data_IF_398303202394
#
_entry.id   IF_398303202394
#
_cell.length_a   1.000
_cell.length_b   1.000
_cell.length_c   1.000
_cell.angle_alpha   90.00
_cell.angle_beta   90.00
_cell.angle_gamma   90.00
#
_symmetry.space_group_name_H-M   'P 1'
#
loop_
_entity.id
_entity.type
_entity.pdbx_description
1 polymer ?
#
# COMPACT_ATOMS: atom_id res chain seq x y z
N UNK A 1 23.02 11.17 1.56
CA UNK A 1 22.06 11.50 0.08
C UNK A 1 20.82 10.58 0.69
N UNK A 2 19.76 11.57 0.85
CA UNK A 2 18.34 10.88 1.62
C UNK A 2 17.27 10.07 0.31
N UNK A 3 18.03 8.59 0.27
CA UNK A 3 17.12 7.83 -0.44
C UNK A 3 15.74 8.01 0.05
N UNK A 4 14.43 8.64 -0.67
CA UNK A 4 12.81 8.72 -0.49
C UNK A 4 12.39 7.55 -1.29
N UNK A 5 12.41 6.52 0.00
CA UNK A 5 11.10 4.98 -0.47
C UNK A 5 10.20 5.27 -1.50
N UNK A 6 9.67 4.71 -2.38
CA UNK A 6 8.56 4.82 -3.26
C UNK A 6 7.83 3.73 -2.99
N UNK A 7 6.74 3.33 -3.82
CA UNK A 7 5.46 2.43 -3.45
C UNK A 7 5.05 2.51 -4.75
N UNK A 8 5.23 1.40 -5.71
CA UNK A 8 4.39 1.52 -6.91
C UNK A 8 3.10 0.40 -6.81
N UNK A 9 1.48 1.49 -7.37
CA UNK A 9 0.54 1.01 -7.10
C UNK A 9 0.26 0.24 -8.59
N UNK A 10 0.02 -1.34 -8.45
CA UNK A 10 0.00 -1.54 -9.72
C UNK A 10 -1.26 -0.92 -10.85
N UNK A 11 -3.05 -0.95 -9.64
CA UNK A 11 -3.84 -0.72 -10.26
C UNK A 11 -4.16 0.90 -11.04
N UNK A 12 -3.12 1.58 -10.41
CA UNK A 12 -3.39 2.65 -11.22
C UNK A 12 -2.31 3.21 -11.98
N UNK A 13 -1.58 2.00 -12.03
CA UNK A 13 0.24 2.44 -12.57
C UNK A 13 0.86 3.82 -11.59
N UNK A 14 0.54 3.64 -11.00
CA UNK A 14 1.36 4.85 -10.13
C UNK A 14 2.59 4.76 -9.16
N UNK A 15 3.36 5.15 -9.36
CA UNK A 15 4.57 5.31 -8.04
C UNK A 15 4.42 6.21 -7.35
N UNK A 16 4.56 6.19 -5.85
CA UNK A 16 4.15 7.28 -4.75
C UNK A 16 5.28 7.03 -3.81
N UNK A 17 5.19 8.32 -3.09
CA UNK A 17 6.55 8.34 -1.63
C UNK A 17 5.73 7.58 -0.60
N UNK A 18 6.43 6.42 0.32
CA UNK A 18 6.08 5.58 1.41
C UNK A 18 5.09 6.75 2.24
N UNK A 19 5.58 8.01 2.35
CA UNK A 19 5.21 8.98 2.88
C UNK A 19 3.60 8.92 2.80
N UNK A 20 3.36 9.55 1.51
CA UNK A 20 2.03 9.66 0.78
C UNK A 20 1.29 8.75 0.96
N UNK A 21 1.46 7.18 0.59
CA UNK A 21 0.60 5.95 1.08
C UNK A 21 0.71 6.15 2.30
N UNK A 22 1.19 5.85 3.62
CA UNK A 22 0.68 6.08 4.65
C UNK A 22 -0.15 6.67 5.03
N UNK A 23 -0.38 8.06 5.13
CA UNK A 23 -0.69 9.01 5.15
C UNK A 23 -2.40 8.60 4.40
N UNK A 24 -2.31 8.02 3.14
CA UNK A 24 -3.72 7.80 2.80
C UNK A 24 -4.28 6.84 3.07
N UNK A 25 -3.25 5.69 4.04
CA UNK A 25 -4.15 4.68 4.60
C UNK A 25 -4.52 4.58 5.65
N UNK A 26 -3.53 5.88 6.24
CA UNK A 26 -4.22 6.19 7.77
C UNK A 26 -5.85 6.96 7.65
N UNK A 27 -6.18 7.52 6.53
CA UNK A 27 -7.01 8.39 6.15
C UNK A 27 -8.69 7.46 5.89
N UNK A 28 -7.69 6.46 5.38
CA UNK A 28 -9.00 5.60 4.36
C UNK A 28 -9.08 4.53 6.13
N UNK A 29 -8.41 4.18 7.21
CA UNK A 29 -8.57 3.99 8.28
C UNK A 29 -9.48 4.80 9.27
N UNK A 30 -9.32 5.97 9.52
CA UNK A 30 -10.17 6.86 9.67
C UNK A 30 -11.42 7.45 9.83
N UNK A 31 -12.00 6.88 8.19
CA UNK A 31 -12.75 6.67 7.68
C UNK A 31 -13.98 6.02 6.99
N UNK A 32 -13.73 4.39 7.63
CA UNK A 32 -14.19 3.33 7.14
C UNK A 32 -15.22 3.26 6.13
N UNK A 33 -16.09 4.01 5.93
CA UNK A 33 -17.57 4.28 4.95
C UNK A 33 -17.21 5.21 4.11
N UNK A 34 -16.38 5.94 4.21
CA UNK A 34 -15.97 6.85 3.05
C UNK A 34 -15.43 6.65 1.91
N UNK A 35 -15.84 7.04 0.65
CA UNK A 35 -15.73 6.28 -0.75
C UNK A 35 -14.13 7.13 -1.08
N UNK A 36 -13.76 6.33 -1.68
CA UNK A 36 -11.85 6.98 -2.54
C UNK A 36 -12.57 5.79 -4.36
N UNK A 37 -11.56 7.13 -5.02
CA UNK A 37 -11.32 7.09 -6.28
C UNK A 37 -11.39 5.69 -6.46
N UNK A 38 -9.88 5.06 -5.90
CA UNK A 38 -9.87 3.75 -6.12
C UNK A 38 -8.59 3.30 -4.55
N UNK A 39 -8.60 2.07 -5.04
CA UNK A 39 -8.14 0.79 -3.64
C UNK A 39 -6.56 1.47 -3.25
N UNK A 40 -5.99 0.40 -2.94
CA UNK A 40 -4.26 -0.02 -2.88
C UNK A 40 -4.32 -0.91 -4.35
N UNK A 41 -5.39 -1.89 -4.43
CA UNK A 41 -5.27 -2.93 -5.57
C UNK A 41 -6.65 -2.71 -6.38
N UNK A 42 -7.38 -2.13 -6.28
CA UNK A 42 -8.21 -1.67 -7.18
C UNK A 42 -8.44 -0.19 -7.61
N UNK A 43 -9.05 -0.71 -9.12
CA UNK A 43 -8.59 0.68 -10.21
C UNK A 43 -10.39 1.14 -9.92
N UNK A 44 -11.54 0.51 -9.18
CA UNK A 44 -12.85 0.95 -9.27
C UNK A 44 -12.97 1.56 -7.47
N UNK A 45 -13.84 2.29 -7.77
CA UNK A 45 -14.22 2.86 -5.98
C UNK A 45 -14.06 2.07 -4.93
N UNK A 46 -13.78 2.14 -3.95
CA UNK A 46 -13.30 1.66 -2.53
C UNK A 46 -13.83 2.09 -1.63
N UNK A 47 -14.51 1.78 -0.63
CA UNK A 47 -14.68 1.89 1.06
C UNK A 47 -13.19 2.11 2.02
N UNK A 48 -13.15 2.90 2.62
CA UNK A 48 -12.29 3.03 3.82
C UNK A 48 -11.55 1.59 4.39
N UNK A 49 -12.87 1.08 4.73
CA UNK A 49 -12.49 -0.37 4.95
C UNK A 49 -12.52 -1.15 4.30
N UNK A 50 -12.54 -1.60 3.00
CA UNK A 50 -11.78 -2.46 1.45
C UNK A 50 -10.13 -1.69 2.13
N UNK A 51 -9.95 -0.13 1.61
CA UNK A 51 -8.61 0.04 1.82
C UNK A 51 -7.70 -0.41 2.87
N UNK A 52 -8.21 -0.89 4.28
CA UNK A 52 -8.03 -1.26 5.46
C UNK A 52 -7.34 -2.12 5.41
N UNK A 53 -8.54 -3.73 4.65
CA UNK A 53 -8.65 -4.67 4.26
C UNK A 53 -7.69 -4.69 3.14
N UNK A 54 -7.65 -4.68 2.16
CA UNK A 54 -6.34 -4.56 1.17
C UNK A 54 -4.66 -4.19 1.84
N UNK A 55 -4.66 -3.45 2.95
CA UNK A 55 -3.32 -3.43 3.26
C UNK A 55 -2.92 -4.55 4.28
N UNK A 56 -3.59 -4.84 5.23
CA UNK A 56 -3.66 -6.07 6.30
C UNK A 56 -3.20 -7.29 5.01
N UNK A 57 -3.84 -7.41 4.10
CA UNK A 57 -3.86 -8.51 3.21
C UNK A 57 -2.62 -8.56 2.48
N UNK A 58 -1.85 -7.21 2.60
CA UNK A 58 -0.66 -7.11 1.86
C UNK A 58 0.52 -7.54 3.04
N UNK A 59 -0.27 -7.15 4.30
CA UNK A 59 1.02 -7.27 5.39
C UNK A 59 0.72 -9.03 5.64
N UNK A 60 -0.30 -9.74 5.55
CA UNK A 60 -0.26 -10.96 5.45
C UNK A 60 0.67 -11.65 4.37
N UNK A 61 0.48 -11.51 3.43
CA UNK A 61 1.37 -11.63 2.03
C UNK A 61 2.53 -11.85 2.36
N UNK A 62 3.22 -10.87 2.80
CA UNK A 62 4.59 -10.37 3.14
C UNK A 62 5.57 -11.50 4.30
N UNK A 63 4.14 -11.59 5.23
CA UNK A 63 4.42 -12.47 6.29
C UNK A 63 5.06 -14.44 5.62
N UNK A 64 3.28 -14.27 4.83
CA UNK A 64 3.67 -15.62 4.06
C UNK A 64 4.78 -16.27 2.91
N UNK A 65 5.42 -14.70 2.27
CA UNK A 65 6.37 -14.99 1.27
C UNK A 65 7.71 -14.71 2.47
N UNK A 66 7.68 -15.24 3.58
CA UNK A 66 8.68 -15.81 4.71
C UNK A 66 10.02 -14.68 4.35
N UNK A 67 9.99 -13.59 3.86
CA UNK A 67 11.34 -12.68 2.87
C UNK A 67 11.80 -12.58 4.02
N UNK A 68 13.23 -12.47 4.17
CA UNK A 68 13.97 -12.28 5.28
C UNK A 68 14.26 -11.07 5.73
N UNK A 69 14.23 -10.38 6.53
CA UNK A 69 13.91 -8.86 6.98
C UNK A 69 15.06 -8.39 6.03
N UNK A 70 16.52 -8.61 6.03
CA UNK A 70 17.93 -8.49 5.19
C UNK A 70 17.57 -8.48 4.20
N UNK A 71 16.79 -9.24 3.18
CA UNK A 71 16.74 -8.94 1.91
C UNK A 71 15.52 -7.69 1.54
N UNK A 72 14.26 -7.28 2.13
CA UNK A 72 13.81 -6.31 1.98
C UNK A 72 14.40 -5.15 1.46
N UNK A 73 14.12 -4.72 0.43
CA UNK A 73 15.20 -3.43 -0.55
C UNK A 73 16.74 -3.33 -0.83
N UNK A 74 16.80 -5.02 -1.18
CA UNK A 74 17.89 -5.27 -2.31
C UNK A 74 16.85 -5.08 -3.39
N UNK A 75 17.69 -4.53 -4.37
CA UNK A 75 17.21 -4.28 -5.94
C UNK A 75 17.82 -5.27 -6.49
N UNK A 76 16.66 -6.29 -6.88
CA UNK A 76 17.45 -7.41 -8.22
C UNK A 76 16.15 -7.33 -8.81
N UNK A 77 17.25 -6.76 -10.82
CA UNK A 77 16.77 -6.74 -11.54
C UNK A 77 16.13 -7.75 -11.99
#
# INVERSE_FOLDING_TARGET
MNYVRTIHLPAIDKTVTLKAYVRAVKLAIANPEAEFKHGLSSWWPTTGRDIRRQFSDGVQDRINEAVPYTSRGGRTW
#
